data_IF_361208140287
#
_entry.id   IF_361208140287
#
_cell.length_a   1.000
_cell.length_b   1.000
_cell.length_c   1.000
_cell.angle_alpha   90.00
_cell.angle_beta   90.00
_cell.angle_gamma   90.00
#
_symmetry.space_group_name_H-M   'P 1'
#
loop_
_entity.id
_entity.type
_entity.pdbx_description
1 polymer ?
#
# COMPACT_ATOMS: atom_id res chain seq x y z
N UNK A 1 11.95 -7.14 16.95
CA UNK A 1 11.58 -7.12 15.51
C UNK A 1 11.69 -5.37 15.12
N UNK A 2 12.06 -5.07 13.94
CA UNK A 2 11.87 -3.52 13.50
C UNK A 2 10.72 -3.71 12.37
N UNK A 3 10.11 -2.99 11.73
CA UNK A 3 9.47 -2.19 11.34
C UNK A 3 9.54 -1.09 10.54
N UNK A 4 9.94 -1.07 8.80
CA UNK A 4 9.87 -0.10 8.05
C UNK A 4 9.25 0.38 7.28
N UNK A 5 9.13 1.63 6.70
CA UNK A 5 8.25 2.09 5.84
C UNK A 5 9.12 2.66 4.80
N UNK A 6 8.61 2.47 3.62
CA UNK A 6 8.96 3.34 2.50
C UNK A 6 8.27 4.44 1.42
N UNK A 7 8.12 5.26 1.55
CA UNK A 7 7.32 6.07 0.53
C UNK A 7 8.34 6.21 -0.53
N UNK A 8 8.15 5.28 -1.87
CA UNK A 8 9.25 5.22 -2.46
C UNK A 8 8.63 5.64 -3.88
N UNK A 9 9.24 6.57 -4.27
CA UNK A 9 9.20 7.72 -5.83
C UNK A 9 9.47 5.82 -6.51
N UNK A 10 8.41 6.30 -7.28
CA UNK A 10 8.72 4.62 -8.75
C UNK A 10 10.20 5.42 -9.52
N UNK A 11 10.37 6.31 -9.67
CA UNK A 11 11.74 6.87 -10.46
C UNK A 11 12.62 6.97 -9.40
N UNK A 12 14.14 6.69 -9.66
CA UNK A 12 14.82 6.54 -8.89
C UNK A 12 15.57 7.44 -8.32
N UNK A 13 15.68 8.81 -8.85
CA UNK A 13 16.22 10.05 -8.06
C UNK A 13 15.12 11.15 -7.01
N UNK A 14 14.15 10.56 -7.02
CA UNK A 14 13.35 11.66 -6.90
C UNK A 14 13.19 11.28 -5.08
N UNK A 15 12.74 12.28 -4.26
CA UNK A 15 12.59 12.13 -2.89
C UNK A 15 11.92 10.83 -2.30
N UNK A 16 12.39 10.26 -1.68
CA UNK A 16 11.78 9.13 -0.72
C UNK A 16 11.89 9.12 0.55
N UNK A 17 10.60 8.99 1.38
CA UNK A 17 10.48 8.79 2.79
C UNK A 17 10.81 7.30 3.08
N UNK A 18 11.75 7.97 4.49
CA UNK A 18 11.98 6.24 5.06
C UNK A 18 11.37 6.48 6.38
N UNK A 19 11.20 5.50 7.21
CA UNK A 19 10.45 5.71 8.52
C UNK A 19 11.23 4.41 9.25
N UNK A 20 11.63 3.74 10.10
CA UNK A 20 11.76 2.22 11.11
C UNK A 20 10.64 3.08 12.53
N UNK A 21 10.55 2.06 12.84
CA UNK A 21 9.57 1.69 14.54
C UNK A 21 10.22 0.16 14.41
N UNK A 22 10.30 0.55 16.14
CA UNK A 22 10.71 -0.79 17.19
C UNK A 22 9.91 -1.48 17.51
N UNK A 23 10.29 -2.49 17.57
CA UNK A 23 9.18 -3.90 18.32
C UNK A 23 7.91 -2.87 19.54
N UNK A 24 8.39 -1.77 20.38
CA UNK A 24 7.37 -1.35 21.39
C UNK A 24 6.34 -0.48 20.57
N UNK A 25 6.46 0.13 19.93
CA UNK A 25 6.38 0.85 18.49
C UNK A 25 6.54 2.48 18.70
N UNK A 26 7.57 2.52 19.05
CA UNK A 26 8.46 3.54 19.20
C UNK A 26 9.07 3.90 17.80
N UNK A 27 9.07 5.46 17.01
CA UNK A 27 9.65 6.22 15.67
C UNK A 27 11.10 6.02 16.37
N UNK A 28 11.97 5.03 15.45
CA UNK A 28 13.16 4.88 15.69
C UNK A 28 14.12 5.69 14.72
N UNK A 29 13.49 5.86 13.25
CA UNK A 29 14.04 6.92 12.40
C UNK A 29 12.76 7.55 11.70
N UNK A 30 13.11 8.96 11.16
CA UNK A 30 12.55 9.51 10.28
C UNK A 30 13.50 9.87 9.23
N UNK A 31 13.38 9.87 8.04
CA UNK A 31 14.41 10.93 6.99
C UNK A 31 13.68 10.89 5.42
N UNK A 32 14.46 12.08 4.65
CA UNK A 32 14.25 11.50 3.44
C UNK A 32 15.55 11.16 2.85
N UNK A 33 15.51 10.66 1.73
CA UNK A 33 16.48 10.26 0.99
C UNK A 33 16.52 10.40 -0.75
N UNK A 34 17.45 10.54 -1.11
CA UNK A 34 16.93 10.49 -3.14
C UNK A 34 17.51 9.13 -3.88
N UNK A 35 18.29 8.45 -3.32
CA UNK A 35 18.57 7.22 -4.10
C UNK A 35 18.45 5.95 -3.32
N UNK A 36 18.73 4.64 -4.35
CA UNK A 36 18.78 3.54 -3.56
C UNK A 36 19.70 3.48 -2.92
N UNK A 37 20.82 3.98 -3.02
CA UNK A 37 22.04 3.46 -2.27
C UNK A 37 21.99 4.16 -0.67
N UNK A 38 21.20 5.03 -0.62
CA UNK A 38 20.64 5.95 0.50
C UNK A 38 19.50 5.44 1.17
N UNK A 39 18.65 4.88 0.29
CA UNK A 39 17.48 3.63 1.02
C UNK A 39 18.08 2.60 1.25
N UNK A 40 18.62 2.06 1.00
CA UNK A 40 19.64 0.67 1.47
C UNK A 40 20.90 1.28 2.72
N UNK A 41 20.71 2.24 2.78
CA UNK A 41 21.84 2.79 3.63
C UNK A 41 21.06 3.13 5.30
N UNK A 42 20.15 3.31 4.78
CA UNK A 42 18.93 3.67 6.29
C UNK A 42 18.17 2.40 6.71
N UNK A 43 18.19 1.30 5.54
CA UNK A 43 17.74 0.52 6.46
C UNK A 43 18.47 -1.30 6.79
N UNK A 44 19.41 -0.85 6.19
CA UNK A 44 20.38 -2.13 6.44
C UNK A 44 20.98 -2.21 8.03
N UNK A 45 21.19 -1.02 8.82
CA UNK A 45 20.68 -1.28 10.30
C UNK A 45 19.87 -2.21 11.11
N UNK A 46 18.13 -2.25 10.82
CA UNK A 46 17.16 -2.62 11.27
C UNK A 46 17.00 -3.67 10.59
N UNK A 47 17.52 -4.54 9.36
CA UNK A 47 16.69 -5.45 8.70
C UNK A 47 18.14 -6.65 8.67
N UNK A 48 18.82 -6.53 9.44
CA UNK A 48 19.94 -7.49 9.75
C UNK A 48 19.52 -8.95 10.64
N UNK A 49 18.56 -8.49 11.49
CA UNK A 49 17.41 -9.56 11.77
C UNK A 49 15.99 -9.66 11.73
N UNK A 50 15.24 -10.07 12.10
CA UNK A 50 13.58 -9.84 12.70
C UNK A 50 13.45 -8.93 11.59
N UNK A 51 12.67 -9.05 10.33
CA UNK A 51 11.98 -7.40 9.98
C UNK A 51 11.07 -7.11 9.12
N UNK A 52 10.09 -6.18 9.34
CA UNK A 52 9.24 -6.15 7.56
C UNK A 52 9.22 -4.69 7.49
N UNK A 53 9.26 -4.68 5.48
CA UNK A 53 9.54 -3.40 5.32
C UNK A 53 8.34 -3.17 4.37
N UNK A 54 7.83 -2.19 4.68
CA UNK A 54 6.44 -2.01 3.44
C UNK A 54 6.64 -0.72 3.37
N UNK A 55 6.13 -1.04 1.17
CA UNK A 55 7.18 -0.11 -0.01
C UNK A 55 5.52 0.61 0.20
N UNK A 56 5.67 1.71 -0.22
CA UNK A 56 4.34 2.41 -1.41
C UNK A 56 4.98 2.43 -2.89
N UNK A 57 4.76 1.16 -2.95
CA UNK A 57 5.45 0.88 -4.74
C UNK A 57 5.16 -0.48 -4.47
N UNK A 58 4.97 -0.92 -5.94
CA UNK A 58 4.54 -1.74 -6.47
C UNK A 58 5.72 -3.11 -6.27
N UNK A 59 5.56 -4.56 -5.78
CA UNK A 59 6.33 -5.32 -5.88
C UNK A 59 6.64 -6.33 -7.04
N UNK A 60 5.59 -6.64 -7.48
CA UNK A 60 4.94 -7.40 -8.15
C UNK A 60 4.50 -6.94 -9.74
N UNK A 61 4.85 -6.57 -11.07
CA UNK A 61 4.09 -5.93 -11.83
C UNK A 61 4.10 -7.19 -13.00
N UNK A 62 3.46 -7.76 -13.65
CA UNK A 62 3.33 -8.71 -14.67
C UNK A 62 2.69 -8.41 -15.68
N UNK A 63 1.32 -7.55 -15.28
CA UNK A 63 0.45 -6.98 -16.21
C UNK A 63 0.84 -6.13 -17.81
N UNK A 64 0.97 -6.60 -18.42
CA UNK A 64 1.51 -6.12 -20.05
C UNK A 64 0.92 -4.22 -20.06
N UNK A 65 -0.63 -4.25 -19.61
CA UNK A 65 -1.44 -2.80 -19.80
C UNK A 65 -2.24 -2.99 -18.50
N UNK A 66 -3.16 -1.82 -18.45
CA UNK A 66 -3.91 -1.77 -17.41
C UNK A 66 -3.38 -1.29 -16.17
N UNK A 67 -4.63 -2.03 -14.60
CA UNK A 67 -4.86 -2.28 -13.29
C UNK A 67 -3.94 -3.88 -13.18
N UNK A 68 -3.51 -4.32 -12.24
CA UNK A 68 -3.24 -5.16 -11.99
C UNK A 68 -4.89 -5.50 -11.27
N UNK A 69 -4.47 -7.30 -11.10
CA UNK A 69 -5.93 -7.43 -10.17
C UNK A 69 -6.43 -6.92 -8.82
N UNK A 70 -4.97 -6.48 -7.93
CA UNK A 70 -4.77 -5.79 -6.94
C UNK A 70 -5.11 -4.31 -6.81
N UNK A 71 -5.14 -3.72 -7.69
CA UNK A 71 -5.83 -2.28 -7.97
C UNK A 71 -7.28 -2.34 -8.17
N UNK A 72 -7.67 -3.53 -8.93
CA UNK A 72 -9.40 -3.57 -9.35
C UNK A 72 -10.06 -4.04 -8.16
N UNK A 73 -9.55 -5.12 -6.96
CA UNK A 73 -9.98 -5.31 -5.98
C UNK A 73 -10.13 -3.84 -4.94
N UNK A 74 -9.10 -3.69 -4.62
CA UNK A 74 -8.53 -2.54 -4.22
C UNK A 74 -9.54 -1.63 -4.51
N UNK A 75 -9.77 -0.98 -5.92
CA UNK A 75 -10.65 0.11 -5.94
C UNK A 75 -12.02 -0.41 -5.91
N UNK A 76 -12.61 -1.42 -6.50
CA UNK A 76 -13.76 -1.70 -5.53
C UNK A 76 -14.25 -1.16 -3.83
N UNK A 77 -13.17 -1.32 -2.85
CA UNK A 77 -13.58 -1.10 -1.94
C UNK A 77 -13.39 0.04 -1.33
N UNK A 78 -12.34 1.27 -1.74
CA UNK A 78 -11.60 2.36 -2.06
C UNK A 78 -11.93 3.48 -2.27
N UNK A 79 -12.20 3.39 -3.91
CA UNK A 79 -12.87 4.18 -4.55
C UNK A 79 -14.01 5.46 -4.46
N UNK A 80 -14.86 4.70 -3.27
CA UNK A 80 -15.89 5.73 -2.31
C UNK A 80 -15.25 6.32 -1.82
N UNK A 81 -13.80 5.99 -0.84
CA UNK A 81 -13.88 7.21 0.05
C UNK A 81 -12.25 8.06 -0.71
N UNK A 82 -12.63 8.13 -2.38
CA UNK A 82 -11.83 8.69 -3.10
C UNK A 82 -10.09 8.30 -2.87
N UNK A 83 -9.80 6.58 -2.58
CA UNK A 83 -8.91 6.47 -2.37
C UNK A 83 -8.05 5.34 -2.93
N UNK A 84 -9.01 5.31 -4.55
CA UNK A 84 -8.29 4.04 -5.65
C UNK A 84 -6.93 4.38 -5.98
N UNK A 85 -6.32 3.59 -6.15
CA UNK A 85 -4.89 3.15 -6.63
C UNK A 85 -5.03 3.27 -7.97
N UNK A 86 -3.74 3.88 -8.35
CA UNK A 86 -3.64 3.91 -10.02
C UNK A 86 -3.45 2.44 -10.60
N UNK A 87 -3.63 2.47 -12.11
CA UNK A 87 -3.06 1.65 -12.99
C UNK A 87 -1.71 1.40 -12.73
N UNK A 88 -1.16 0.04 -12.32
CA UNK A 88 0.89 -0.49 -12.40
C UNK A 88 0.75 -1.35 -13.76
N UNK A 89 1.25 -1.08 -14.69
CA UNK A 89 1.77 -1.51 -15.45
C UNK A 89 3.31 -2.11 -16.61
N UNK A 90 3.33 -3.21 -17.05
CA UNK A 90 4.75 -3.67 -17.61
C UNK A 90 5.56 -1.96 -18.40
N UNK A 91 3.90 -1.75 -19.31
CA UNK A 91 4.25 -0.70 -20.49
C UNK A 91 4.55 0.72 -19.82
N UNK A 92 4.45 0.92 -18.63
CA UNK A 92 5.27 2.10 -17.86
C UNK A 92 6.79 1.59 -17.66
N UNK A 93 7.22 3.20 -18.26
CA UNK A 93 8.87 3.46 -18.47
C UNK A 93 9.62 2.83 -16.95
N UNK A 94 8.90 3.22 -15.60
CA UNK A 94 9.39 3.20 -14.66
C UNK A 94 9.47 1.48 -14.18
N UNK A 95 9.24 0.75 -14.63
CA UNK A 95 9.10 -1.22 -14.73
C UNK A 95 9.60 -1.72 -15.65
N UNK A 96 10.11 -0.96 -16.60
CA UNK A 96 11.59 -0.99 -17.64
C UNK A 96 12.56 -2.29 -16.99
N UNK A 97 13.24 -1.90 -15.82
CA UNK A 97 13.89 -2.74 -15.29
C UNK A 97 13.34 -3.49 -13.98
N UNK A 98 12.05 -3.81 -14.20
CA UNK A 98 11.56 -4.37 -13.03
C UNK A 98 10.88 -3.13 -12.00
N UNK A 99 9.66 -3.77 -10.92
CA UNK A 99 9.48 -2.61 -9.65
C UNK A 99 11.20 -2.44 -8.55
N UNK A 100 10.77 -0.98 -8.84
CA UNK A 100 12.14 -0.61 -7.93
C UNK A 100 12.11 -1.06 -6.74
N UNK A 101 11.07 -1.33 -5.83
CA UNK A 101 10.55 -1.90 -4.59
C UNK A 101 11.35 -2.96 -4.54
N UNK A 102 10.87 -4.10 -5.41
CA UNK A 102 11.43 -5.52 -5.76
C UNK A 102 12.90 -5.71 -5.68
N UNK A 103 13.81 -4.75 -6.14
CA UNK A 103 15.07 -4.52 -6.31
C UNK A 103 15.71 -4.28 -4.91
N UNK A 104 14.89 -3.19 -4.33
CA UNK A 104 15.41 -3.07 -3.01
C UNK A 104 15.12 -4.37 -1.68
N UNK A 105 14.28 -4.77 -2.02
CA UNK A 105 13.68 -6.17 -1.25
C UNK A 105 15.19 -7.28 -1.93
N UNK A 106 15.32 -7.38 -3.03
CA UNK A 106 16.12 -8.31 -3.31
C UNK A 106 17.88 -8.31 -2.76
N UNK A 107 17.64 -6.80 -2.85
CA UNK A 107 19.52 -5.98 -2.39
C UNK A 107 19.45 -6.22 -0.72
N UNK A 108 18.36 -6.44 0.12
CA UNK A 108 17.79 -6.51 1.18
C UNK A 108 17.97 -8.04 1.76
N UNK A 109 17.32 -9.11 0.79
CA UNK A 109 17.33 -10.53 0.96
C UNK A 109 16.02 -10.35 1.94
N UNK A 110 15.13 -9.57 1.52
CA UNK A 110 13.58 -9.58 1.99
C UNK A 110 12.86 -10.81 1.34
N UNK A 111 11.84 -11.64 2.19
CA UNK A 111 11.10 -12.18 0.99
C UNK A 111 9.90 -11.68 1.03
N UNK A 112 9.32 -11.52 -0.05
CA UNK A 112 7.92 -10.99 -0.65
C UNK A 112 6.87 -11.54 -0.97
N UNK A 113 6.71 -12.59 -0.52
CA UNK A 113 5.40 -13.61 -0.33
C UNK A 113 4.46 -12.74 1.00
N UNK A 114 3.60 -12.43 0.70
CA UNK A 114 2.59 -11.40 1.66
C UNK A 114 2.09 -12.47 2.75
N UNK A 115 2.19 -13.99 2.49
CA UNK A 115 1.88 -14.74 3.72
C UNK A 115 3.19 -15.61 3.86
N UNK A 116 4.45 -14.84 4.12
CA UNK A 116 5.95 -15.57 3.98
C UNK A 116 5.70 -15.95 5.86
N UNK A 117 6.06 -16.90 6.24
CA UNK A 117 6.65 -17.06 7.97
C UNK A 117 7.93 -16.84 8.32
N UNK A 118 8.94 -16.01 6.92
CA UNK A 118 9.81 -15.68 7.16
C UNK A 118 10.57 -14.85 8.14
N UNK A 119 11.26 -14.63 8.68
CA UNK A 119 11.90 -13.69 9.96
C UNK A 119 11.90 -11.86 8.97
N UNK A 120 12.17 -12.01 7.72
CA UNK A 120 12.75 -11.08 6.91
C UNK A 120 11.78 -10.63 6.05
N UNK A 121 11.01 -9.73 5.80
CA UNK A 121 9.94 -10.03 5.04
C UNK A 121 9.59 -8.11 4.27
N UNK A 122 9.13 -8.44 2.80
CA UNK A 122 8.63 -7.19 2.54
C UNK A 122 7.21 -7.15 1.94
N UNK A 123 6.50 -6.02 1.95
CA UNK A 123 5.15 -6.09 1.69
C UNK A 123 4.80 -4.73 1.14
N UNK A 124 4.00 -5.02 -0.35
CA UNK A 124 3.39 -3.44 -1.43
C UNK A 124 2.36 -3.23 -0.36
N UNK A 125 2.67 -1.64 0.08
CA UNK A 125 1.20 -0.95 0.85
C UNK A 125 0.68 0.46 -0.24
N UNK A 126 -0.79 0.68 0.57
CA UNK A 126 -1.36 2.13 0.12
C UNK A 126 -1.34 2.75 1.30
N UNK A 127 -0.65 3.76 1.22
CA UNK A 127 -0.98 4.75 2.54
C UNK A 127 -2.34 5.51 2.47
N UNK A 128 -3.14 5.81 1.22
CA UNK A 128 -4.26 6.64 1.07
C UNK A 128 -5.41 5.46 1.55
N UNK A 129 -5.42 4.13 1.32
CA UNK A 129 -6.04 3.32 1.53
C UNK A 129 -6.22 2.91 2.86
N UNK A 130 -4.70 2.50 3.45
CA UNK A 130 -4.72 2.72 5.11
C UNK A 130 -4.78 3.77 5.96
N UNK A 131 -5.13 5.14 5.84
CA UNK A 131 -5.33 6.03 6.31
C UNK A 131 -6.77 6.34 6.46
N UNK A 132 -7.43 5.75 5.30
CA UNK A 132 -8.99 5.65 5.48
C UNK A 132 -9.35 4.59 6.46
N UNK A 133 -8.88 2.96 6.23
CA UNK A 133 -9.46 2.60 7.13
C UNK A 133 -8.69 2.64 8.94
N UNK A 134 -7.90 2.92 9.11
CA UNK A 134 -7.08 3.27 10.26
C UNK A 134 -7.73 4.54 11.01
N UNK A 135 -7.78 5.66 10.10
CA UNK A 135 -8.26 6.94 10.87
C UNK A 135 -10.27 7.10 10.75
N UNK A 136 -11.01 5.82 9.69
CA UNK A 136 -11.92 5.97 9.69
C UNK A 136 -12.43 7.02 8.88
N UNK A 137 -11.63 7.50 7.84
CA UNK A 137 -11.87 8.54 7.00
C UNK A 137 -13.10 8.15 5.99
N UNK A 138 -14.00 9.33 5.99
CA UNK A 138 -15.15 9.45 5.07
C UNK A 138 -14.61 9.25 3.26
N UNK A 139 -13.37 10.38 3.70
CA UNK A 139 -12.60 10.67 2.18
C UNK A 139 -11.10 10.60 2.52
N UNK A 140 -10.08 10.04 1.40
CA UNK A 140 -9.10 10.65 1.64
C UNK A 140 -8.66 11.88 2.14
N UNK A 141 -7.60 11.92 2.80
CA UNK A 141 -6.51 13.38 3.37
C UNK A 141 -6.02 14.19 1.78
N UNK A 142 -6.25 15.28 1.43
CA UNK A 142 -5.86 15.86 0.26
C UNK A 142 -4.41 16.49 0.09
N UNK A 143 -3.59 15.89 0.78
CA UNK A 143 -2.23 16.16 0.98
C UNK A 143 -1.51 16.13 0.00
N UNK A 144 -1.23 15.64 -1.07
CA UNK A 144 -0.36 15.18 -2.28
C UNK A 144 -0.56 16.18 -3.36
N UNK A 145 0.59 17.14 -3.78
CA UNK A 145 0.36 17.53 -4.76
C UNK A 145 -0.36 17.68 -6.30
N UNK A 146 -1.34 18.30 -6.25
CA UNK A 146 -1.99 18.09 -7.47
C UNK A 146 -2.57 19.61 -7.68
N UNK A 147 -2.90 19.30 -9.31
CA UNK A 147 -3.03 20.94 -9.95
C UNK A 147 -4.38 21.31 -9.21
N UNK A 148 -4.95 22.52 -8.70
CA UNK A 148 -6.09 23.55 -8.16
C UNK A 148 -5.89 22.81 -6.76
N UNK A 149 -5.21 22.38 -6.08
CA UNK A 149 -5.14 22.41 -4.75
C UNK A 149 -4.22 23.78 -4.12
N UNK A 150 -4.08 24.52 -3.28
CA UNK A 150 -4.01 25.54 -2.51
C UNK A 150 -2.79 25.14 -1.65
N UNK A 151 -1.67 26.13 -1.23
CA UNK A 151 -0.68 25.55 -0.46
C UNK A 151 -1.02 25.29 1.01
N UNK A 152 -1.98 26.36 1.42
CA UNK A 152 -2.64 26.55 2.79
C UNK A 152 -3.92 24.53 2.69
N UNK A 153 -4.39 24.34 1.64
CA UNK A 153 -5.11 23.26 1.48
C UNK A 153 -3.97 21.92 1.82
N UNK A 154 -3.12 21.97 1.40
CA UNK A 154 -2.12 20.98 1.51
C UNK A 154 -1.44 20.87 2.63
N UNK A 155 -1.31 22.20 3.11
CA UNK A 155 -0.95 22.01 4.78
C UNK A 155 -1.63 21.40 5.53
N UNK A 156 -2.94 22.38 5.29
CA UNK A 156 -3.91 21.60 6.63
C UNK A 156 -4.47 19.94 6.41
N UNK A 157 -4.45 19.14 5.40
CA UNK A 157 -4.69 18.33 5.35
C UNK A 157 -3.41 17.55 5.52
N UNK A 158 -1.96 17.56 5.33
CA UNK A 158 -1.15 17.05 5.94
C UNK A 158 -0.92 17.22 7.67
N UNK A 159 -1.74 18.66 7.65
CA UNK A 159 -1.08 18.20 10.00
C UNK A 159 -2.71 17.57 10.07
N UNK A 160 -3.52 16.94 8.80
CA UNK A 160 -4.58 16.21 9.94
C UNK A 160 -4.05 14.63 9.88
N UNK A 161 -3.04 14.47 8.87
CA UNK A 161 -2.35 13.50 8.38
C UNK A 161 -1.34 12.88 10.18
N UNK A 162 -0.97 13.60 10.20
CA UNK A 162 0.42 14.05 11.44
C UNK A 162 -0.81 13.74 12.32
N UNK A 163 -1.41 14.49 12.64
CA UNK A 163 -3.06 14.65 14.18
C UNK A 163 -2.98 12.93 14.23
N UNK A 164 -3.45 11.92 12.63
CA UNK A 164 -3.73 11.18 12.83
C UNK A 164 -2.56 10.20 13.14
N UNK A 165 -1.67 10.07 12.93
CA UNK A 165 -0.56 9.60 13.33
C UNK A 165 0.07 9.73 15.04
N UNK A 166 -0.15 10.81 15.33
CA UNK A 166 0.21 10.99 16.84
C UNK A 166 -1.12 10.55 17.25
N UNK A 167 -1.97 9.96 16.98
CA UNK A 167 -3.22 9.68 17.40
C UNK A 167 -3.33 7.90 17.93
N UNK A 168 -2.59 7.39 16.61
CA UNK A 168 -2.20 6.07 16.49
C UNK A 168 -1.60 5.27 18.18
N UNK A 169 -0.98 6.09 19.32
CA UNK A 169 -0.72 5.90 20.41
C UNK A 169 -1.44 5.08 21.47
N UNK A 170 -2.87 5.64 20.93
CA UNK A 170 -4.11 5.16 22.17
C UNK A 170 -4.45 4.13 21.12
N UNK A 171 -4.51 3.55 19.88
CA UNK A 171 -4.50 2.39 19.35
C UNK A 171 -3.64 1.17 19.81
N UNK A 172 -4.33 -0.07 19.43
CA UNK A 172 -3.61 -1.64 19.80
C UNK A 172 -3.00 -2.21 18.31
N UNK A 173 -2.09 -2.11 17.74
CA UNK A 173 -1.36 -2.05 18.58
C UNK A 173 -0.59 -0.24 18.48
N UNK A 174 -0.18 0.17 19.79
CA UNK A 174 0.06 1.84 19.19
C UNK A 174 1.61 2.33 18.52
N UNK A 175 1.49 3.19 18.14
CA UNK A 175 2.68 3.87 17.36
C UNK A 175 2.68 5.54 18.36
N UNK A 176 4.20 5.96 18.62
CA UNK A 176 4.87 6.93 19.05
C UNK A 176 6.30 7.84 18.61
N UNK A 177 5.09 8.42 17.73
CA UNK A 177 6.17 9.33 17.23
C UNK A 177 6.65 10.82 17.88
N UNK A 178 5.41 11.16 18.83
CA UNK A 178 6.25 12.35 19.57
C UNK A 178 7.11 12.94 20.43
N UNK A 179 7.87 11.47 20.64
CA UNK A 179 9.19 11.80 21.75
C UNK A 179 10.54 11.77 20.63
N UNK A 180 10.23 11.64 19.44
CA UNK A 180 11.51 11.68 18.33
C UNK A 180 11.50 12.67 17.65
N UNK A 181 12.86 13.39 17.52
CA UNK A 181 13.56 14.77 17.34
C UNK A 181 12.58 15.54 16.26
N UNK A 182 13.34 14.35 15.02
CA UNK A 182 13.17 14.13 13.30
C UNK A 182 11.97 14.42 13.26
N UNK A 183 11.10 13.75 14.00
CA UNK A 183 9.31 14.27 13.73
C UNK A 183 8.98 15.22 14.35
N UNK A 184 9.15 15.55 15.29
CA UNK A 184 8.90 17.30 15.67
C UNK A 184 9.61 18.21 14.82
N UNK A 185 10.60 18.14 14.47
CA UNK A 185 11.10 19.02 12.93
C UNK A 185 10.32 18.92 11.96
N UNK A 186 9.62 17.75 11.57
CA UNK A 186 8.74 17.46 10.54
C UNK A 186 7.65 18.36 10.62
N UNK A 187 7.07 18.80 11.57
CA UNK A 187 6.03 18.88 12.93
C UNK A 187 6.04 20.66 12.35
N UNK A 188 6.97 20.93 13.08
CA UNK A 188 7.46 22.39 12.70
C UNK A 188 7.38 22.81 11.37
N UNK A 189 8.08 21.97 10.86
CA UNK A 189 8.29 22.53 8.94
C UNK A 189 6.86 22.52 8.45
N UNK A 190 6.23 22.04 8.80
CA UNK A 190 4.96 21.64 7.84
C UNK A 190 4.08 22.68 8.62
N UNK A 191 4.19 23.18 9.73
CA UNK A 191 3.23 24.17 10.27
C UNK A 191 3.88 25.49 10.21
N UNK A 192 5.11 26.05 9.84
CA UNK A 192 5.97 26.92 9.16
C UNK A 192 5.48 27.07 7.47
N UNK A 193 5.46 25.89 7.20
CA UNK A 193 5.35 26.09 5.59
C UNK A 193 4.34 27.34 4.80
N UNK A 194 4.86 27.86 3.88
CA UNK A 194 3.68 28.65 2.87
C UNK A 194 4.07 28.29 1.65
N UNK A 195 4.91 27.26 1.24
CA UNK A 195 4.89 27.30 -0.11
C UNK A 195 4.63 25.52 -0.63
N UNK A 196 4.28 25.62 -1.66
CA UNK A 196 4.05 23.82 -1.38
C UNK A 196 4.93 22.77 -1.65
N UNK A 197 6.20 23.83 -2.27
CA UNK A 197 7.79 22.46 -2.26
C UNK A 197 8.10 22.31 -0.79
N UNK A 198 7.72 23.35 0.26
CA UNK A 198 7.97 23.31 1.29
C UNK A 198 7.65 21.74 2.14
N UNK A 199 6.20 21.84 1.77
CA UNK A 199 5.45 20.68 1.90
C UNK A 199 5.78 19.29 1.57
N UNK A 200 6.12 19.75 0.40
CA UNK A 200 6.49 18.40 -0.11
C UNK A 200 8.06 17.63 -0.34
N UNK A 201 8.82 18.36 0.66
CA UNK A 201 9.63 17.76 1.76
C UNK A 201 9.33 17.20 2.83
N UNK A 202 8.46 17.32 3.38
CA UNK A 202 7.91 16.95 4.38
C UNK A 202 7.01 15.57 4.48
N UNK A 203 6.11 15.51 3.10
CA UNK A 203 5.47 14.68 2.59
C UNK A 203 5.79 13.41 2.72
N UNK A 204 7.15 12.89 2.01
CA UNK A 204 7.52 11.37 1.50
C UNK A 204 7.83 10.35 3.16
N UNK A 205 8.31 11.34 4.40
CA UNK A 205 9.08 11.00 5.53
C UNK A 205 7.64 10.73 6.18
N UNK A 206 6.73 11.64 6.00
CA UNK A 206 5.36 11.52 7.21
C UNK A 206 4.66 9.80 6.31
N UNK A 207 4.38 9.93 4.70
CA UNK A 207 3.92 8.75 4.82
C UNK A 207 4.74 7.59 4.89
N UNK A 208 5.84 7.76 4.74
CA UNK A 208 7.13 6.19 5.58
C UNK A 208 6.38 5.95 6.47
N UNK A 209 6.03 6.43 7.42
CA UNK A 209 5.71 6.22 9.05
C UNK A 209 4.04 5.56 9.17
N UNK A 210 3.58 6.26 7.94
CA UNK A 210 2.22 5.11 7.37
C UNK A 210 2.62 4.05 7.42
N UNK A 211 3.75 3.99 6.44
CA UNK A 211 3.28 2.35 5.67
C UNK A 211 4.27 1.57 6.54
N UNK A 212 5.23 2.17 7.84
CA UNK A 212 6.11 1.53 8.34
C UNK A 212 4.95 0.93 9.83
N UNK A 213 3.99 1.56 9.78
CA UNK A 213 3.15 1.56 10.77
C UNK A 213 2.11 0.16 10.00
N UNK A 214 1.72 0.25 9.27
CA UNK A 214 1.25 -1.03 8.68
C UNK A 214 1.51 -1.94 8.15
N UNK A 215 3.07 -1.94 7.87
CA UNK A 215 4.25 -3.30 8.30
C UNK A 215 4.09 -3.98 10.05
N UNK A 216 4.07 -2.88 10.98
CA UNK A 216 3.57 -3.39 12.15
C UNK A 216 2.45 -3.53 12.44
N UNK A 217 1.30 -3.09 11.61
CA UNK A 217 -0.12 -3.87 12.05
C UNK A 217 -0.39 -4.77 11.65
N UNK A 218 0.52 -5.19 10.38
CA UNK A 218 -0.22 -6.43 9.87
C UNK A 218 0.96 -7.34 10.35
N UNK A 219 1.54 -7.33 11.65
CA UNK A 219 2.63 -8.31 12.02
C UNK A 219 2.00 -8.45 13.91
N UNK A 220 0.92 -7.50 14.09
CA UNK A 220 0.43 -7.49 15.23
C UNK A 220 -1.36 -7.99 15.28
N UNK A 221 -1.72 -7.28 14.08
CA UNK A 221 -3.03 -7.33 14.06
C UNK A 221 -3.62 -8.56 12.33
N UNK A 222 -2.73 -9.77 12.25
CA UNK A 222 -3.19 -10.32 10.99
C UNK A 222 -4.42 -10.11 10.76
N UNK A 223 -5.43 -10.45 11.34
CA UNK A 223 -7.22 -10.81 11.63
C UNK A 223 -7.37 -9.61 10.34
N UNK A 224 -6.74 -8.27 11.10
CA UNK A 224 -7.47 -7.19 10.82
C UNK A 224 -6.60 -6.67 9.34
N UNK A 225 -5.83 -7.17 8.78
CA UNK A 225 -5.29 -6.84 7.40
C UNK A 225 -6.30 -7.38 5.94
N UNK A 226 -6.61 -7.01 5.12
CA UNK A 226 -6.61 -7.25 3.65
C UNK A 226 -5.84 -7.25 2.65
N UNK A 227 -5.18 -8.66 1.85
CA UNK A 227 -4.58 -8.76 0.83
C UNK A 227 -5.25 -8.34 -0.25
N UNK A 228 -5.13 -7.59 -0.97
CA UNK A 228 -5.70 -7.61 -2.40
C UNK A 228 -4.78 -7.98 -3.62
N UNK A 229 -5.06 -9.12 -4.76
CA UNK A 229 -4.46 -9.67 -5.28
C UNK A 229 -3.94 -10.76 -4.72
N UNK A 230 -2.35 -11.03 -4.99
CA UNK A 230 -2.03 -12.69 -4.90
C UNK A 230 -0.18 -11.95 -5.51
N UNK A 231 0.44 -13.13 -4.91
CA UNK A 231 2.09 -13.03 -5.20
C UNK A 231 2.33 -12.91 -6.57
N UNK A 232 1.64 -14.11 -7.71
CA UNK A 232 1.99 -14.16 -8.44
C UNK A 232 1.35 -12.94 -9.92
N UNK A 233 0.59 -12.03 -9.29
CA UNK A 233 -0.38 -10.96 -10.65
C UNK A 233 -0.04 -10.05 -9.99
N UNK A 234 0.79 -10.14 -8.45
CA UNK A 234 0.71 -8.44 -7.39
C UNK A 234 -0.26 -8.17 -6.71
N UNK A 235 0.30 -7.45 -5.87
CA UNK A 235 -0.88 -7.44 -4.29
C UNK A 235 -0.51 -6.02 -3.79
N UNK A 236 -1.33 -5.43 -2.80
CA UNK A 236 -1.33 -4.18 -2.15
C UNK A 236 -2.09 -4.81 -0.93
N UNK A 237 -1.38 -5.04 0.69
CA UNK A 237 -1.56 -4.96 1.95
C UNK A 237 -2.29 -3.70 2.52
N UNK A 238 -3.60 -3.80 3.30
CA UNK A 238 -3.72 -2.52 3.70
C UNK A 238 -4.65 -3.19 5.25
N UNK A 239 -4.90 -2.65 6.03
CA UNK A 239 -5.89 -2.55 7.17
C UNK A 239 -6.88 -3.01 6.86
N UNK A 240 -7.68 -3.70 7.27
CA UNK A 240 -9.02 -3.80 6.76
C UNK A 240 -10.04 -3.02 6.63
N UNK A 241 -10.67 -2.50 6.01
CA UNK A 241 -11.74 -1.16 5.43
C UNK A 241 -12.98 -2.17 6.16
N UNK A 242 -13.51 -1.22 7.90
CA UNK A 242 -14.54 -1.49 8.81
C UNK A 242 -15.38 -1.86 8.23
N UNK A 243 -16.34 -2.59 8.32
CA UNK A 243 -17.69 -2.95 7.13
C UNK A 243 -18.93 -1.74 7.24
N UNK A 244 -18.84 -1.01 8.37
CA UNK A 244 -19.58 -0.10 9.43
C UNK A 244 -18.96 0.94 8.42
N UNK A 245 -18.05 1.56 8.26
CA UNK A 245 -17.43 2.41 7.28
C UNK A 245 -17.93 2.62 6.79
N UNK A 246 -18.99 4.34 6.50
CA UNK A 246 -19.55 4.59 4.59
C UNK A 246 -19.30 5.45 4.68
N UNK A 247 -18.77 6.18 3.19
CA UNK A 247 -18.25 7.25 3.03
C UNK A 247 -19.36 8.75 2.84
N UNK A 248 -20.75 8.30 2.76
CA UNK A 248 -21.60 9.28 3.16
C UNK A 248 -22.13 9.85 4.78
N UNK A 249 -21.88 8.27 5.37
CA UNK A 249 -22.62 8.60 6.89
C UNK A 249 -21.58 9.36 7.64
N UNK A 250 -21.70 10.84 7.73
CA UNK A 250 -21.32 11.50 8.94
C UNK A 250 -21.01 10.62 10.20
N UNK A 251 -19.41 10.60 10.34
CA UNK A 251 -18.65 9.98 11.75
C UNK A 251 -19.31 11.50 12.75
N UNK A 252 -20.67 10.70 13.69
CA UNK A 252 -20.75 11.55 14.77
C UNK A 252 -19.88 11.74 15.52
N UNK A 253 -19.34 13.04 15.91
CA UNK A 253 -18.21 13.72 16.94
C UNK A 253 -17.28 12.89 17.98
N UNK A 254 -16.41 12.41 17.53
CA UNK A 254 -15.28 11.63 17.94
C UNK A 254 -14.44 12.12 19.14
N UNK A 255 -15.36 12.84 20.13
CA UNK A 255 -14.85 12.92 21.44
C UNK A 255 -14.69 11.30 22.61
N UNK A 256 -15.97 10.39 21.55
CA UNK A 256 -16.35 9.59 22.94
C UNK A 256 -16.20 8.14 21.81
N UNK A 257 -15.49 7.58 21.31
CA UNK A 257 -15.62 5.90 20.11
C UNK A 257 -13.97 5.64 20.67
N UNK A 258 -13.14 5.64 21.10
CA UNK A 258 -12.07 4.81 20.77
C UNK A 258 -12.33 3.34 21.58
N UNK A 259 -13.11 3.71 22.59
CA UNK A 259 -13.53 1.93 23.41
C UNK A 259 -14.54 0.93 23.09
N UNK A 260 -15.36 1.17 21.76
CA UNK A 260 -16.23 0.14 21.36
C UNK A 260 -16.16 -1.04 20.80
N UNK A 261 -14.96 -0.87 20.62
CA UNK A 261 -14.25 -2.58 19.70
C UNK A 261 -13.84 -3.47 20.72
N UNK A 262 -13.81 -3.18 22.30
CA UNK A 262 -12.74 -4.05 22.94
C UNK A 262 -14.41 -4.75 24.25
N UNK A 263 -15.42 -4.61 24.05
CA UNK A 263 -16.37 -4.82 24.99
C UNK A 263 -17.60 -6.14 24.03
N UNK A 264 -17.35 -6.41 22.50
CA UNK A 264 -18.47 -7.26 22.11
C UNK A 264 -18.25 -8.74 22.42
N UNK A 265 -16.74 -9.07 22.40
CA UNK A 265 -16.96 -10.86 22.58
C UNK A 265 -16.72 -11.38 23.89
N UNK A 266 -18.19 -11.38 24.85
CA UNK A 266 -17.93 -11.96 25.98
C UNK A 266 -19.33 -12.04 26.48
N UNK A 267 -20.20 -12.74 25.57
CA UNK A 267 -21.55 -13.51 25.78
C UNK A 267 -22.24 -14.46 24.52
N UNK A 268 -21.82 -16.02 24.94
CA UNK A 268 -21.79 -16.70 24.36
C UNK A 268 -21.43 -18.55 24.01
N UNK A 269 -21.31 -18.60 25.61
CA UNK A 269 -20.83 -20.05 25.18
C UNK A 269 -21.67 -21.11 24.66
N UNK A 270 -21.09 -22.07 24.20
CA UNK A 270 -21.70 -23.38 23.23
C UNK A 270 -21.97 -23.19 22.33
N UNK A 271 -21.20 -24.33 21.02
CA UNK A 271 -20.99 -26.04 21.20
C UNK A 271 -19.56 -25.51 21.13
N UNK A 272 -18.91 -26.66 20.93
CA UNK A 272 -17.65 -27.17 20.67
C UNK A 272 -18.03 -28.53 19.76
N UNK A 273 -17.49 -28.61 18.47
CA UNK A 273 -17.49 -29.76 17.90
C UNK A 273 -16.04 -30.03 16.68
N UNK A 274 -15.48 -30.77 17.01
CA UNK A 274 -14.40 -31.27 17.30
C UNK A 274 -13.03 -30.73 16.17
N UNK A 275 -11.60 -30.09 16.56
CA UNK A 275 -10.91 -30.33 15.68
C UNK A 275 -10.71 -30.84 14.43
N UNK A 276 -10.35 -30.24 13.83
CA UNK A 276 -9.56 -31.79 12.28
C UNK A 276 -8.81 -30.16 11.37
N UNK A 277 -7.51 -30.68 11.19
CA UNK A 277 -6.17 -29.70 10.80
C UNK A 277 -6.64 -29.89 9.31
N UNK A 278 -6.76 -28.57 8.86
CA UNK A 278 -6.37 -28.33 7.36
C UNK A 278 -6.71 -26.63 6.62
N UNK A 279 -5.38 -25.76 6.41
CA UNK A 279 -6.31 -24.54 6.31
C UNK A 279 -7.27 -23.96 5.30
N UNK A 280 -7.31 -22.67 5.82
CA UNK A 280 -7.80 -22.30 4.81
C UNK A 280 -7.43 -20.58 4.65
N UNK A 281 -6.70 -19.73 4.31
CA UNK A 281 -6.78 -18.27 4.21
C UNK A 281 -7.56 -17.63 3.17
N UNK A 282 -8.45 -16.75 2.88
CA UNK A 282 -9.50 -16.10 2.55
C UNK A 282 -8.68 -15.62 1.36
N UNK A 283 -8.64 -16.08 0.34
CA UNK A 283 -8.16 -15.43 -1.38
C UNK A 283 -9.74 -14.92 -1.76
N UNK A 284 -9.88 -14.17 -2.59
CA UNK A 284 -10.42 -13.94 -3.24
C UNK A 284 -10.51 -13.78 -4.41
N UNK A 285 -11.03 -15.13 -4.91
CA UNK A 285 -11.31 -16.10 -5.88
C UNK A 285 -12.59 -16.43 -6.73
N UNK A 286 -12.76 -16.07 -7.80
CA UNK A 286 -13.92 -16.88 -8.21
C UNK A 286 -13.78 -16.16 -9.77
N UNK A 287 -13.24 -17.16 -10.76
CA UNK A 287 -13.83 -17.59 -12.06
C UNK A 287 -15.24 -17.76 -12.28
N UNK A 288 -15.70 -17.31 -13.69
CA UNK A 288 -16.57 -17.74 -14.43
C UNK A 288 -16.47 -17.77 -16.15
N UNK A 289 -15.96 -19.04 -16.37
CA UNK A 289 -15.77 -19.66 -17.87
C UNK A 289 -16.69 -20.48 -17.64
N UNK A 290 -17.98 -20.54 -18.92
CA UNK A 290 -18.77 -21.32 -19.71
C UNK A 290 -18.22 -21.21 -20.85
N UNK A 291 -17.73 -22.61 -21.38
CA UNK A 291 -17.79 -22.90 -22.72
C UNK A 291 -18.79 -23.31 -23.45
N UNK A 292 -19.53 -22.95 -24.97
CA UNK A 292 -21.11 -23.79 -25.51
C UNK A 292 -20.38 -23.19 -27.27
N UNK A 293 -19.49 -24.62 -27.15
CA UNK A 293 -19.70 -25.52 -28.65
C UNK A 293 -19.99 -24.95 -29.92
N UNK A 294 -19.57 -25.15 -30.91
CA UNK A 294 -19.17 -25.68 -32.34
C UNK A 294 -20.83 -25.00 -33.18
N UNK A 295 -20.82 -24.78 -33.99
CA UNK A 295 -21.59 -25.41 -35.30
C UNK A 295 -20.59 -24.62 -36.71
N UNK A 296 -20.41 -25.90 -37.51
CA UNK A 296 -19.89 -25.70 -38.96
C UNK A 296 -21.33 -25.55 -39.91
N UNK A 297 -20.36 -24.46 -41.03
CA UNK A 297 -21.15 -24.53 -42.22
C UNK A 297 -20.81 -23.75 -43.30
N UNK A 298 -19.38 -23.83 -44.19
CA UNK A 298 -19.25 -23.24 -45.53
C UNK A 298 -20.21 -23.14 -46.32
N UNK A 299 -19.94 -22.81 -47.25
CA UNK A 299 -19.87 -23.45 -48.75
C UNK A 299 -19.12 -21.91 -49.42
N UNK A 300 -17.99 -22.84 -50.13
CA UNK A 300 -17.23 -23.06 -52.02
C UNK A 300 -17.12 -21.09 -52.42
N UNK A 301 -16.07 -20.93 -52.83
CA UNK A 301 -16.11 -20.54 -54.63
C UNK A 301 -14.80 -19.77 -54.72
N UNK A 302 -14.00 -20.96 -54.89
CA UNK A 302 -13.09 -20.80 -57.03
C UNK A 302 -12.11 -20.10 -56.84
N UNK A 303 -10.63 -20.51 -56.61
CA UNK A 303 -9.86 -20.63 -57.91
C UNK A 303 -9.74 -19.00 -58.85
N UNK A 304 -9.20 -18.39 -59.58
CA UNK A 304 -7.93 -18.60 -59.71
C UNK A 304 -6.64 -17.40 -59.90
N UNK A 305 -5.59 -16.55 -59.85
CA UNK A 305 -4.36 -17.74 -60.31
C UNK A 305 -3.32 -17.15 -60.35
N UNK A 306 -2.01 -17.83 -60.67
CA UNK A 306 -0.37 -17.47 -61.13
C UNK A 306 -0.26 -15.94 -61.39
N UNK A 307 1.04 -15.63 -60.51
CA UNK A 307 1.81 -14.74 -61.06
C UNK A 307 2.76 -14.10 -60.21
N UNK A 308 4.12 -14.87 -59.65
CA UNK A 308 5.47 -13.89 -59.57
C UNK A 308 6.31 -13.95 -60.74
N UNK A 309 7.36 -12.94 -61.05
CA UNK A 309 8.14 -13.07 -59.97
C UNK A 309 8.79 -10.94 -60.36
N UNK A 310 9.53 -10.38 -59.43
CA UNK A 310 10.74 -9.36 -59.62
C UNK A 310 10.62 -8.45 -60.89
N UNK A 311 11.32 -7.50 -60.07
CA UNK A 311 12.22 -6.06 -60.91
C UNK A 311 12.16 -4.94 -60.16
N UNK A 312 13.39 -3.85 -60.00
CA UNK A 312 13.80 -2.78 -60.56
C UNK A 312 13.48 -1.60 -59.47
N UNK A 313 14.12 -1.16 -58.92
CA UNK A 313 14.91 0.27 -58.67
C UNK A 313 14.92 1.30 -59.58
N UNK A 314 13.99 2.03 -59.11
CA UNK A 314 14.57 3.76 -59.51
C UNK A 314 13.62 4.26 -58.06
#
# INVERSE_FOLDING_TARGET
MYFAGVDLAWAGRNPTGVAVIDDDGVLVRVRAVRDDAEVLAALRPYTAGPCRVAFDAPLVVTNPSGQRPAETALNRDFRAFEAGAYPTNAGRPEFADGPRAARLSGALGLDMDPFSAGPRRAIEVYPHAATVALFRLSRTLKYKAKPGRSAEQLKSELLRLMDGIEGLEKTSPPLRVTGHADWLSLRRQVQAAVRKCELRRAEDPIDAVVCAYVARYAERRPSDITVYGDFATGYVVTPTLPAALHPDRPLVDRRKHIDEIDHGCQRGAARVAPFDQRGDHRTVDRADQGAHQFDAHGPAGSLDGLGNPLGALA
#
